data_IF_183089143744
#
_entry.id   IF_183089143744
#
_cell.length_a   1.000
_cell.length_b   1.000
_cell.length_c   1.000
_cell.angle_alpha   90.00
_cell.angle_beta   90.00
_cell.angle_gamma   90.00
#
_symmetry.space_group_name_H-M   'P 1'
#
loop_
_entity.id
_entity.type
_entity.pdbx_description
1 polymer ?
#
# COMPACT_ATOMS: atom_id res chain seq x y z
N UNK A 1 -17.20 12.37 6.74
CA UNK A 1 -16.04 11.77 5.62
C UNK A 1 -15.74 10.57 5.76
N UNK A 2 -16.29 9.82 4.29
CA UNK A 2 -16.00 7.87 4.79
C UNK A 2 -14.22 7.89 4.60
N UNK A 3 -13.72 7.00 5.58
CA UNK A 3 -12.73 6.50 5.62
C UNK A 3 -11.80 5.53 5.18
N UNK A 4 -11.05 4.96 4.46
CA UNK A 4 -11.26 3.38 4.00
C UNK A 4 -9.91 3.16 4.03
N UNK A 5 -9.54 1.52 4.25
CA UNK A 5 -7.67 1.39 4.17
C UNK A 5 -8.22 0.00 3.38
N UNK A 6 -7.34 0.36 2.42
CA UNK A 6 -7.46 -1.49 1.38
C UNK A 6 -5.99 -1.85 1.68
N UNK A 7 -5.90 -3.08 2.35
CA UNK A 7 -4.94 -3.82 2.36
C UNK A 7 -4.81 -4.75 1.70
N UNK A 8 -3.60 -5.15 0.87
CA UNK A 8 -3.56 -5.84 -0.16
C UNK A 8 -2.13 -6.47 0.03
N UNK A 9 -2.61 -7.98 0.01
CA UNK A 9 -1.65 -8.88 0.51
C UNK A 9 -1.30 -9.20 -0.79
N UNK A 10 -1.59 -9.65 -1.84
CA UNK A 10 -1.12 -10.25 -3.31
C UNK A 10 -0.38 -9.83 -3.59
N UNK A 11 0.45 -10.48 -4.25
CA UNK A 11 1.48 -10.35 -5.26
C UNK A 11 1.37 -10.09 -6.70
N UNK A 12 0.70 -10.45 -6.71
CA UNK A 12 -0.08 -10.67 -8.75
C UNK A 12 -0.34 -9.07 -8.63
N UNK A 13 0.51 -8.51 -9.93
CA UNK A 13 0.01 -7.19 -10.54
C UNK A 13 -1.52 -6.79 -10.76
N UNK A 14 -2.03 -7.54 -11.75
CA UNK A 14 -3.68 -8.00 -11.98
C UNK A 14 -4.35 -7.57 -11.08
N UNK A 15 -4.06 -8.02 -9.44
CA UNK A 15 -4.82 -7.79 -8.46
C UNK A 15 -4.54 -6.15 -8.04
N UNK A 16 -3.43 -6.04 -7.90
CA UNK A 16 -3.09 -4.77 -7.32
C UNK A 16 -3.27 -3.61 -8.48
N UNK A 17 -3.33 -3.80 -9.06
CA UNK A 17 -3.86 -2.77 -10.14
C UNK A 17 -5.10 -2.37 -9.56
N UNK A 18 -6.09 -3.09 -9.06
CA UNK A 18 -7.49 -2.27 -8.50
C UNK A 18 -7.60 -2.03 -7.33
N UNK A 19 -6.00 -1.91 -6.36
CA UNK A 19 -6.01 -1.75 -5.18
C UNK A 19 -5.94 0.61 -5.43
N UNK A 20 -4.98 0.31 -6.77
CA UNK A 20 -4.28 1.85 -7.13
C UNK A 20 -5.51 2.32 -7.61
N UNK A 21 -6.24 1.97 -8.33
CA UNK A 21 -7.66 2.17 -9.27
C UNK A 21 -8.83 2.86 -8.07
N UNK A 22 -9.00 2.09 -7.27
CA UNK A 22 -9.74 2.00 -6.00
C UNK A 22 -9.54 3.38 -4.73
N UNK A 23 -8.17 3.46 -4.35
CA UNK A 23 -7.57 4.33 -4.15
C UNK A 23 -7.65 5.77 -4.90
N UNK A 24 -7.57 5.29 -5.64
CA UNK A 24 -7.68 7.19 -6.93
C UNK A 24 -8.69 7.68 -7.21
N UNK A 25 -10.12 6.39 -7.03
CA UNK A 25 -11.28 6.86 -7.73
C UNK A 25 -12.07 7.27 -6.24
N UNK A 26 -12.00 6.43 -5.02
CA UNK A 26 -11.99 7.22 -3.29
C UNK A 26 -11.60 8.68 -3.77
N UNK A 27 -10.24 9.01 -3.76
CA UNK A 27 -10.05 10.63 -3.76
C UNK A 27 -10.85 11.57 -4.67
N UNK A 28 -11.44 10.83 -5.83
CA UNK A 28 -11.55 11.86 -6.83
C UNK A 28 -13.19 12.25 -6.33
N UNK A 29 -13.75 10.84 -5.42
CA UNK A 29 -15.15 11.10 -4.60
C UNK A 29 -15.26 12.07 -3.75
N UNK A 30 -14.13 12.54 -3.72
CA UNK A 30 -13.54 13.13 -1.41
C UNK A 30 -13.84 12.09 -0.81
N UNK A 31 -13.67 11.05 -0.72
CA UNK A 31 -13.66 9.37 0.41
C UNK A 31 -11.99 9.56 0.28
N UNK A 32 -11.63 9.42 1.80
CA UNK A 32 -10.23 9.04 2.28
C UNK A 32 -10.00 7.76 2.31
N UNK A 33 -9.47 7.40 0.90
CA UNK A 33 -8.72 6.32 0.75
C UNK A 33 -7.33 5.88 0.98
N UNK A 34 -7.03 5.11 1.81
CA UNK A 34 -5.24 4.70 2.21
C UNK A 34 -5.03 3.39 1.65
N UNK A 35 -3.84 3.11 1.27
CA UNK A 35 -3.56 1.57 0.98
C UNK A 35 -2.20 1.62 1.91
N UNK A 36 -2.50 0.30 2.42
CA UNK A 36 -1.62 -0.52 3.08
C UNK A 36 -0.98 -1.86 2.55
N UNK A 37 0.10 -2.24 2.44
CA UNK A 37 0.95 -2.75 1.60
C UNK A 37 1.48 -3.70 2.22
N UNK A 38 0.97 -5.12 2.37
CA UNK A 38 1.81 -6.13 3.37
C UNK A 38 1.69 -7.71 2.36
N UNK A 39 2.39 -8.47 3.17
CA UNK A 39 1.86 -10.00 2.57
C UNK A 39 2.95 -10.03 0.88
N UNK A 40 2.48 -10.48 0.24
CA UNK A 40 3.31 -10.81 -0.90
C UNK A 40 3.34 -9.36 -1.61
N UNK A 41 2.69 -8.45 -1.21
CA UNK A 41 2.22 -7.30 -2.32
C UNK A 41 3.57 -6.25 -2.07
N UNK A 42 4.40 -6.26 -0.89
CA UNK A 42 5.75 -5.76 -0.50
C UNK A 42 6.86 -6.08 -1.95
N UNK A 43 6.46 -7.00 -2.49
CA UNK A 43 7.46 -7.15 -3.69
C UNK A 43 7.51 -6.62 -5.05
N UNK A 44 6.06 -5.83 -4.58
CA UNK A 44 5.90 -5.27 -6.39
C UNK A 44 6.32 -3.73 -5.89
N UNK A 45 6.28 -3.20 -5.02
CA UNK A 45 7.14 -2.07 -4.54
C UNK A 45 8.20 -1.67 -5.23
N UNK A 46 9.21 -2.82 -5.51
CA UNK A 46 10.38 -2.55 -6.67
C UNK A 46 10.42 -2.27 -7.49
N UNK A 47 9.71 -3.42 -8.11
CA UNK A 47 8.66 -3.54 -9.59
C UNK A 47 7.89 -2.44 -9.99
N UNK A 48 6.47 -1.94 -9.07
CA UNK A 48 6.48 -0.94 -9.46
C UNK A 48 7.63 0.86 -9.70
N UNK A 49 8.36 1.11 -8.84
CA UNK A 49 9.23 1.72 -8.82
C UNK A 49 10.18 1.85 -10.48
N UNK A 50 10.01 0.92 -11.03
CA UNK A 50 10.78 0.62 -12.35
C UNK A 50 9.84 1.49 -13.83
N UNK A 51 10.29 2.48 -13.77
CA UNK A 51 9.34 3.46 -15.33
C UNK A 51 8.97 2.43 -16.06
N UNK A 52 9.56 1.35 -16.40
CA UNK A 52 8.93 0.38 -17.94
C UNK A 52 7.72 -0.76 -17.11
N UNK A 53 7.25 -0.51 -15.42
CA UNK A 53 6.41 -1.44 -15.73
C UNK A 53 5.16 -0.68 -15.56
N UNK A 54 4.16 -1.74 -16.05
CA UNK A 54 2.99 -1.46 -16.73
C UNK A 54 1.90 -1.08 -15.56
N UNK A 55 2.69 -0.71 -14.11
CA UNK A 55 1.45 -0.11 -12.83
C UNK A 55 2.17 0.93 -12.03
N UNK A 56 3.57 1.44 -13.31
CA UNK A 56 4.84 2.27 -12.44
C UNK A 56 3.52 3.90 -12.81
N UNK A 57 2.93 4.38 -14.47
CA UNK A 57 2.45 5.55 -13.68
C UNK A 57 0.82 5.63 -12.75
N UNK A 58 0.42 4.44 -12.54
CA UNK A 58 -0.51 4.46 -11.01
C UNK A 58 -0.36 4.62 -9.65
N UNK A 59 0.85 3.70 -10.10
CA UNK A 59 1.69 3.92 -8.70
C UNK A 59 2.07 5.15 -7.95
N UNK A 60 2.72 5.68 -8.83
CA UNK A 60 3.62 7.26 -9.00
C UNK A 60 2.59 8.51 -8.65
N UNK A 61 1.41 8.25 -8.95
CA UNK A 61 0.14 8.83 -9.14
C UNK A 61 -0.18 8.76 -7.13
N UNK A 62 -0.40 7.56 -7.37
CA UNK A 62 -0.96 6.69 -5.42
C UNK A 62 0.08 7.36 -4.71
N UNK A 63 1.57 7.02 -4.74
CA UNK A 63 2.34 7.18 -4.21
C UNK A 63 2.60 9.19 -3.94
N UNK A 64 2.33 10.00 -4.84
CA UNK A 64 2.61 11.35 -5.54
C UNK A 64 1.42 11.82 -4.37
N UNK A 65 0.19 11.49 -4.46
CA UNK A 65 -0.89 11.65 -3.74
C UNK A 65 -1.14 11.60 -2.32
N UNK A 66 -0.09 10.50 -1.75
CA UNK A 66 0.25 10.44 -0.43
C UNK A 66 -0.91 9.52 -0.34
N UNK A 67 -1.37 8.13 -0.66
CA UNK A 67 -2.30 7.42 -0.19
C UNK A 67 -1.89 6.32 -0.03
N UNK A 68 -0.77 5.63 -0.20
CA UNK A 68 -0.13 4.61 0.61
C UNK A 68 0.62 4.72 2.27
N UNK A 69 0.17 4.69 2.67
CA UNK A 69 -0.14 4.97 4.21
C UNK A 69 0.91 3.64 4.94
N UNK A 70 1.20 2.77 4.30
CA UNK A 70 1.95 2.22 4.98
C UNK A 70 2.56 0.39 4.46
N UNK A 71 4.01 0.21 4.60
CA UNK A 71 4.69 -0.95 3.84
C UNK A 71 5.10 -1.65 4.90
N UNK A 72 4.57 -2.69 5.16
CA UNK A 72 5.03 -3.99 6.45
C UNK A 72 6.67 -4.15 6.38
N UNK A 73 6.88 -3.31 7.39
CA UNK A 73 8.36 -4.19 7.33
C UNK A 73 8.76 -5.47 7.80
N UNK A 74 7.82 -6.22 8.08
CA UNK A 74 8.46 -7.70 8.50
C UNK A 74 8.09 -8.54 7.39
N UNK A 75 7.17 -8.16 6.26
CA UNK A 75 7.08 -8.84 5.13
C UNK A 75 7.96 -8.17 4.26
N UNK A 76 8.56 -7.50 4.15
CA UNK A 76 9.63 -6.36 3.43
C UNK A 76 11.22 -7.25 3.80
N UNK A 77 11.01 -7.70 5.26
CA UNK A 77 12.37 -8.33 5.81
C UNK A 77 12.34 -9.89 5.04
N UNK A 78 11.36 -9.95 5.40
CA UNK A 78 10.96 -11.61 4.86
C UNK A 78 11.36 -11.80 3.54
N UNK A 79 10.46 -11.12 2.57
CA UNK A 79 10.54 -11.41 1.18
C UNK A 79 12.03 -11.19 1.01
N UNK A 80 12.55 -10.14 1.74
CA UNK A 80 14.18 -9.95 0.72
C UNK A 80 14.07 -8.35 0.16
N UNK A 81 12.83 -7.72 0.63
CA UNK A 81 12.75 -6.34 -0.45
C UNK A 81 13.22 -5.17 0.67
N UNK A 82 13.41 -5.08 1.42
CA UNK A 82 13.48 -4.43 2.83
C UNK A 82 14.08 -2.94 2.34
N UNK A 83 15.09 -3.26 1.48
CA UNK A 83 16.13 -2.37 1.47
C UNK A 83 15.90 -0.97 0.24
N UNK A 84 15.10 -2.09 -0.47
CA UNK A 84 14.37 -1.39 -1.88
C UNK A 84 13.35 -0.97 -1.70
N UNK A 85 12.62 -1.15 -0.13
CA UNK A 85 10.69 -0.57 0.10
C UNK A 85 11.58 0.79 0.53
N UNK A 86 12.83 0.98 1.76
CA UNK A 86 13.15 1.96 2.36
C UNK A 86 13.98 3.02 1.00
N UNK A 87 14.45 2.64 0.56
CA UNK A 87 14.86 3.61 -0.65
C UNK A 87 13.52 3.94 -1.62
N UNK A 88 12.15 3.69 -1.71
CA UNK A 88 10.84 4.43 -2.47
C UNK A 88 10.69 5.22 -1.68
N UNK A 89 11.52 5.33 -0.33
CA UNK A 89 10.31 6.55 0.22
C UNK A 89 9.37 6.43 0.80
N UNK A 90 8.22 5.35 0.81
CA UNK A 90 7.37 5.13 1.45
C UNK A 90 7.34 4.81 2.66
N UNK A 91 6.34 5.14 3.02
CA UNK A 91 6.39 4.48 5.03
C UNK A 91 6.56 3.37 5.41
N UNK A 92 7.55 3.06 5.92
CA UNK A 92 7.49 1.40 6.41
C UNK A 92 7.20 1.46 8.40
N UNK A 93 6.34 0.56 8.29
CA UNK A 93 5.81 0.94 9.34
C UNK A 93 5.93 -0.90 9.98
N UNK A 94 6.01 -0.86 11.25
CA UNK A 94 6.28 -1.90 12.10
C UNK A 94 5.63 -2.07 13.71
N UNK A 95 4.74 -1.15 13.67
CA UNK A 95 3.40 -1.04 15.24
C UNK A 95 2.79 -1.98 15.49
N UNK A 96 3.32 -3.46 14.84
CA UNK A 96 2.64 -4.35 15.75
C UNK A 96 3.20 -5.83 15.34
N UNK A 97 4.27 -6.07 16.38
CA UNK A 97 5.31 -6.96 16.17
C UNK A 97 6.46 -6.88 14.78
N UNK A 98 6.45 -5.91 14.51
CA UNK A 98 7.09 -5.87 13.14
C UNK A 98 6.40 -5.69 11.77
N UNK A 99 4.71 -5.68 12.20
CA UNK A 99 3.53 -5.97 10.95
C UNK A 99 3.15 -4.29 11.24
N UNK A 100 2.44 -4.28 10.14
CA UNK A 100 1.22 -2.83 10.61
C UNK A 100 -0.22 -3.72 11.26
N UNK A 101 -0.26 -2.81 12.29
CA UNK A 101 -1.35 -2.74 12.94
C UNK A 101 -2.71 -2.14 12.13
N UNK A 102 -3.93 -3.31 11.79
CA UNK A 102 -5.24 -2.40 11.11
C UNK A 102 -5.84 -1.92 12.15
N UNK A 103 -5.99 -3.19 13.39
CA UNK A 103 -6.25 -2.22 14.31
C UNK A 103 -5.94 -0.42 15.02
N UNK A 104 -5.05 0.00 14.63
CA UNK A 104 -5.01 1.13 14.51
C UNK A 104 -5.67 2.39 13.67
N UNK A 105 -5.65 1.50 12.33
CA UNK A 105 -6.43 2.47 11.46
C UNK A 105 -8.26 2.08 11.90
N UNK A 106 -8.71 1.06 11.67
CA UNK A 106 -9.55 0.97 12.84
C UNK A 106 -10.51 1.67 13.84
N UNK A 107 -9.45 2.08 14.90
CA UNK A 107 -9.56 3.08 16.14
C UNK A 107 -9.35 4.39 15.29
N UNK A 108 -8.61 4.79 14.13
CA UNK A 108 -8.33 5.44 13.54
C UNK A 108 -10.17 6.29 12.61
N UNK A 109 -10.81 5.45 13.01
CA UNK A 109 -12.39 5.58 12.03
C UNK A 109 -12.48 5.33 10.22
N UNK A 110 -10.94 4.16 10.21
CA UNK A 110 -11.14 3.49 8.90
C UNK A 110 -12.05 1.97 9.07
N UNK A 111 -12.58 1.97 7.87
CA UNK A 111 -13.19 0.83 7.36
C UNK A 111 -11.99 -0.25 6.92
N UNK A 112 -12.08 -1.22 7.34
CA UNK A 112 -10.77 -2.33 6.55
C UNK A 112 -11.27 -2.84 4.98
N UNK A 113 -10.88 -2.51 4.15
CA UNK A 113 -11.07 -3.67 2.90
C UNK A 113 -9.91 -4.54 2.63
N UNK A 114 -10.22 -5.74 2.23
CA UNK A 114 -8.70 -6.76 2.16
C UNK A 114 -8.94 -7.53 0.55
N UNK A 115 -8.06 -6.97 -0.09
CA UNK A 115 -7.52 -7.44 -1.70
C UNK A 115 -6.17 -8.15 -1.65
#
# INVERSE_FOLDING_TARGET
>A
MKRVVICAFRGEPMCFIHVLLNALDMKEKGLEGKIVIEGESVKLVPEMENPDHFLHNLYIRAKNAGLIAAVCRACSQKLGVIEAVEASGLPVVADMTGHVSLGRFIEEGYEIITL
#
